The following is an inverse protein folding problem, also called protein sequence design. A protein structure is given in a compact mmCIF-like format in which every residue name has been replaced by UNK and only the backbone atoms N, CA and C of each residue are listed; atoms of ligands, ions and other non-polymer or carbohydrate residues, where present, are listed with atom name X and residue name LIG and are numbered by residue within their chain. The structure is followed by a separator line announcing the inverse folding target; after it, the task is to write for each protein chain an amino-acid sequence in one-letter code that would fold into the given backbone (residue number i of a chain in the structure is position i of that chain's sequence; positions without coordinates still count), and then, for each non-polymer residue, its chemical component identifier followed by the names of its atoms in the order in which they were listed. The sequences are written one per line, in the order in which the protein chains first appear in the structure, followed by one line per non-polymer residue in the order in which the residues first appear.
data_IF_469782624647
#
_entry.id   IF_469782624647
#
_cell.length_a   1.000
_cell.length_b   1.000
_cell.length_c   1.000
_cell.angle_alpha   90.00
_cell.angle_beta   90.00
_cell.angle_gamma   90.00
#
_symmetry.space_group_name_H-M   'P 1'
#
loop_
_entity.id
_entity.type
_entity.pdbx_description
1 polymer ?
#
# COMPACT_ATOMS: atom_id res chain seq x y z
N UNK A 1 -11.68 0.40 -30.04
CA UNK A 1 -10.20 -0.12 -30.09
C UNK A 1 -9.35 1.51 -30.30
N UNK A 2 -10.19 2.71 -30.78
CA UNK A 2 -9.65 3.98 -31.28
C UNK A 2 -9.56 4.52 -30.61
N UNK A 3 -9.92 4.86 -29.14
CA UNK A 3 -10.26 5.32 -28.26
C UNK A 3 -9.57 6.85 -27.89
N UNK A 4 -8.05 6.18 -27.91
CA UNK A 4 -6.99 7.05 -27.86
C UNK A 4 -7.08 8.34 -29.21
N UNK A 5 -6.69 7.81 -30.15
CA UNK A 5 -6.63 8.07 -31.73
C UNK A 5 -8.04 9.11 -31.81
N UNK A 6 -9.15 9.02 -31.67
CA UNK A 6 -10.19 8.75 -31.81
C UNK A 6 -10.65 10.43 -31.04
N UNK A 7 -10.08 10.54 -30.05
CA UNK A 7 -9.78 11.37 -28.77
C UNK A 7 -8.51 12.59 -28.75
N UNK A 8 -8.02 12.51 -30.09
CA UNK A 8 -6.75 12.80 -30.06
C UNK A 8 -6.16 12.97 -28.71
N UNK A 9 -6.02 11.77 -27.85
CA UNK A 9 -4.96 12.14 -26.83
C UNK A 9 -3.77 11.44 -26.84
N UNK A 10 -2.84 11.92 -26.02
CA UNK A 10 -1.33 12.13 -26.09
C UNK A 10 -0.99 12.27 -24.78
N UNK A 11 0.29 11.14 -24.20
CA UNK A 11 0.77 11.24 -23.11
C UNK A 11 -0.17 9.77 -22.04
N UNK A 12 -0.46 9.50 -22.58
CA UNK A 12 -1.89 8.23 -21.77
C UNK A 12 -0.89 7.09 -21.16
N UNK A 13 -1.54 7.51 -20.16
CA UNK A 13 -1.06 6.33 -19.18
C UNK A 13 -2.49 5.46 -19.04
N UNK A 14 -2.26 3.60 -19.04
CA UNK A 14 -3.49 3.04 -19.45
C UNK A 14 -3.24 2.08 -17.75
N UNK A 15 -4.47 1.62 -17.56
CA UNK A 15 -4.37 1.54 -16.11
C UNK A 15 -5.19 -0.25 -16.00
N UNK A 16 -4.41 -1.16 -15.98
CA UNK A 16 -5.44 -2.53 -15.96
C UNK A 16 -5.63 -2.67 -14.26
N UNK A 17 -6.34 -2.60 -13.52
CA UNK A 17 -6.50 -2.88 -12.20
C UNK A 17 -6.30 -3.86 -11.83
N UNK A 18 -6.44 -4.99 -12.47
CA UNK A 18 -6.65 -6.67 -12.33
C UNK A 18 -5.60 -7.46 -12.83
N UNK A 19 -4.86 -6.60 -13.74
CA UNK A 19 -3.83 -7.35 -14.15
C UNK A 19 -4.13 -7.35 -15.85
N UNK A 20 -2.86 -7.06 -16.51
CA UNK A 20 -2.56 -7.60 -17.83
C UNK A 20 -3.13 -8.78 -18.39
N UNK A 21 -4.22 -9.25 -19.19
CA UNK A 21 -4.34 -10.64 -19.84
C UNK A 21 -4.00 -10.70 -21.37
N UNK A 22 -3.21 -10.99 -22.08
CA UNK A 22 -3.00 -11.13 -23.71
C UNK A 22 -3.34 -12.40 -23.92
N UNK A 23 -4.17 -13.35 -23.26
CA UNK A 23 -4.45 -14.86 -23.58
C UNK A 23 -5.82 -14.57 -23.62
N UNK A 24 -6.49 -14.03 -22.72
CA UNK A 24 -7.98 -13.44 -22.63
C UNK A 24 -8.85 -12.50 -23.72
N UNK A 25 -7.27 -11.52 -23.94
CA UNK A 25 -7.78 -10.26 -24.95
C UNK A 25 -6.96 -10.21 -26.43
N UNK A 26 -7.43 -11.50 -27.31
CA UNK A 26 -6.70 -11.16 -28.79
C UNK A 26 -6.23 -10.22 -29.29
N UNK A 27 -6.76 -9.10 -28.50
CA UNK A 27 -6.60 -7.55 -29.47
C UNK A 27 -6.16 -6.87 -28.65
N UNK A 28 -5.49 -6.91 -27.77
CA UNK A 28 -5.03 -6.19 -26.67
C UNK A 28 -3.51 -5.81 -27.61
N UNK A 29 -2.77 -6.61 -27.78
CA UNK A 29 -1.65 -6.72 -28.10
C UNK A 29 -1.49 -5.72 -29.37
N UNK A 30 -2.72 -6.06 -30.54
CA UNK A 30 -2.72 -4.71 -31.26
C UNK A 30 -3.15 -3.67 -31.04
N UNK A 31 -4.00 -3.67 -30.62
CA UNK A 31 -4.29 -1.97 -29.98
C UNK A 31 -3.09 -1.47 -29.27
N UNK A 32 -2.08 -1.83 -28.10
CA UNK A 32 -1.33 -1.43 -27.97
C UNK A 32 0.45 -1.26 -28.67
N UNK A 33 0.14 -2.30 -29.50
CA UNK A 33 0.97 -1.31 -30.60
C UNK A 33 1.11 -0.46 -31.69
N UNK A 34 -0.57 -0.55 -31.86
CA UNK A 34 -1.25 0.29 -32.56
C UNK A 34 -0.85 2.04 -32.08
N UNK A 35 -1.10 2.09 -30.92
CA UNK A 35 -1.49 3.70 -30.24
C UNK A 35 -0.33 3.41 -29.33
N UNK A 36 0.95 3.16 -29.45
CA UNK A 36 2.31 2.61 -28.38
C UNK A 36 2.75 4.63 -28.48
N UNK A 37 2.89 5.04 -29.40
CA UNK A 37 3.41 6.51 -29.78
C UNK A 37 2.70 7.30 -28.81
N UNK A 38 1.54 7.14 -28.48
CA UNK A 38 0.86 7.98 -27.61
C UNK A 38 0.78 7.39 -25.99
N UNK A 39 0.88 6.37 -25.85
CA UNK A 39 1.21 5.77 -24.82
C UNK A 39 2.43 6.13 -23.62
N UNK A 40 2.78 6.62 -22.69
CA UNK A 40 3.46 6.96 -21.70
C UNK A 40 3.88 5.69 -20.96
N UNK A 41 2.95 4.96 -20.59
CA UNK A 41 2.92 4.09 -20.00
C UNK A 41 1.77 3.36 -19.41
N UNK A 42 2.31 1.88 -18.79
CA UNK A 42 0.96 1.21 -18.65
C UNK A 42 0.73 0.44 -17.19
N UNK A 43 0.19 1.01 -16.86
CA UNK A 43 0.29 0.60 -15.10
C UNK A 43 -0.57 -0.51 -14.82
N UNK A 44 0.53 -1.54 -14.00
CA UNK A 44 -0.18 -2.91 -13.95
C UNK A 44 -0.81 -3.58 -12.63
N UNK A 45 -1.64 -3.65 -12.27
CA UNK A 45 -2.12 -4.01 -11.24
C UNK A 45 -2.23 -5.60 -10.89
N UNK A 46 -1.46 -6.51 -10.92
CA UNK A 46 -1.72 -8.13 -10.27
C UNK A 46 -0.34 -8.31 -9.85
N UNK A 47 0.12 -9.43 -9.65
CA UNK A 47 1.54 -9.98 -10.17
C UNK A 47 1.95 -10.03 -11.36
N UNK A 48 2.72 -9.66 -11.48
CA UNK A 48 3.62 -9.64 -12.87
C UNK A 48 3.32 -11.06 -13.61
N UNK A 49 3.12 -11.10 -14.53
CA UNK A 49 3.06 -11.94 -15.22
C UNK A 49 4.41 -12.10 -16.17
N UNK A 50 5.15 -12.64 -16.14
CA UNK A 50 6.51 -12.82 -16.91
C UNK A 50 6.23 -12.87 -18.59
N UNK A 51 5.19 -13.59 -19.09
CA UNK A 51 4.39 -13.78 -20.61
C UNK A 51 3.87 -11.88 -20.82
N UNK A 52 3.10 -11.87 -20.12
CA UNK A 52 2.49 -10.17 -20.18
C UNK A 52 3.68 -9.18 -20.25
N UNK A 53 4.61 -9.14 -19.40
CA UNK A 53 5.87 -7.73 -19.44
C UNK A 53 6.68 -8.56 -20.67
N UNK A 54 6.85 -9.73 -21.04
CA UNK A 54 7.97 -9.94 -22.38
C UNK A 54 7.26 -9.12 -23.35
N UNK A 55 5.87 -9.43 -23.52
CA UNK A 55 4.77 -8.57 -24.82
C UNK A 55 4.98 -6.87 -24.21
N UNK A 56 4.69 -6.53 -23.35
CA UNK A 56 5.12 -5.09 -23.41
C UNK A 56 6.11 -4.72 -23.64
N UNK A 57 7.45 -5.05 -23.33
CA UNK A 57 8.49 -5.17 -23.65
C UNK A 57 9.27 -4.97 -25.06
N UNK A 58 8.62 -6.10 -25.67
CA UNK A 58 8.66 -6.43 -27.38
C UNK A 58 8.09 -4.80 -27.82
N UNK A 59 7.08 -4.38 -27.57
CA UNK A 59 6.12 -3.48 -27.78
C UNK A 59 6.98 -2.12 -27.66
N UNK A 60 7.78 -2.35 -26.23
CA UNK A 60 8.62 -0.84 -26.01
C UNK A 60 7.77 0.05 -24.87
N UNK A 61 6.78 -0.61 -24.35
CA UNK A 61 6.03 -0.35 -23.21
C UNK A 61 6.45 0.18 -21.88
N UNK A 62 6.50 1.01 -21.59
CA UNK A 62 7.22 1.66 -19.95
C UNK A 62 6.04 1.16 -19.25
N UNK A 63 6.38 0.02 -18.27
CA UNK A 63 6.05 -0.28 -17.06
C UNK A 63 5.61 0.09 -15.92
N UNK A 64 4.73 0.72 -15.04
CA UNK A 64 4.05 1.56 -14.06
C UNK A 64 3.72 0.13 -12.44
N UNK A 65 4.40 -0.45 -11.40
CA UNK A 65 3.72 -1.75 -10.78
C UNK A 65 2.46 -0.50 -9.75
N UNK A 66 1.40 -1.44 -10.02
CA UNK A 66 0.77 -1.36 -9.53
C UNK A 66 0.20 -2.36 -7.90
N UNK A 67 0.81 -2.51 -7.23
CA UNK A 67 0.87 -3.96 -6.36
C UNK A 67 0.23 -3.84 -5.11
N UNK A 68 -0.85 -4.64 -4.87
CA UNK A 68 -1.77 -4.62 -3.62
C UNK A 68 -0.94 -5.37 -2.74
N UNK A 69 0.00 -4.75 -1.74
CA UNK A 69 0.44 -5.84 -0.83
C UNK A 69 -0.15 -5.86 0.51
N UNK A 70 -0.96 -4.88 1.12
CA UNK A 70 -1.63 -5.33 2.03
C UNK A 70 -2.87 -7.05 2.13
N UNK A 71 -2.16 -7.61 3.33
CA UNK A 71 -2.28 -8.99 3.27
C UNK A 71 -3.62 -8.82 4.46
N UNK A 72 -5.27 -8.44 3.67
CA UNK A 72 -6.21 -8.67 4.36
C UNK A 72 -6.47 -9.70 5.21
N UNK A 73 -6.72 -9.35 6.77
CA UNK A 73 -7.27 -10.93 7.22
C UNK A 73 -9.67 -10.39 7.75
N UNK A 74 -9.82 -11.63 7.65
CA UNK A 74 -11.63 -11.14 7.72
C UNK A 74 -11.98 -10.62 9.06
N UNK A 75 -10.74 -10.82 10.46
CA UNK A 75 -11.33 -10.32 11.78
C UNK A 75 -9.92 -9.53 12.01
N UNK A 76 -9.47 -8.78 12.56
CA UNK A 76 -8.81 -7.67 13.40
C UNK A 76 -7.94 -8.51 14.35
N UNK A 77 -8.54 -9.36 14.83
CA UNK A 77 -8.09 -10.63 16.19
C UNK A 77 -6.93 -11.43 15.17
N UNK A 78 -6.97 -11.40 13.85
CA UNK A 78 -6.42 -12.48 13.30
C UNK A 78 -5.17 -12.08 12.80
N UNK A 79 -4.81 -11.15 12.62
CA UNK A 79 -3.64 -10.49 12.82
C UNK A 79 -2.81 -10.34 14.24
N UNK A 80 -3.17 -10.61 14.90
CA UNK A 80 -2.61 -11.06 16.05
C UNK A 80 -1.50 -12.36 16.00
N UNK A 81 -1.92 -13.33 15.33
CA UNK A 81 -0.77 -14.44 14.50
C UNK A 81 -0.13 -13.94 13.83
N UNK A 82 -0.21 -12.68 12.90
CA UNK A 82 0.96 -12.35 11.99
C UNK A 82 1.34 -10.65 12.28
N UNK A 83 1.95 -10.87 13.12
CA UNK A 83 2.50 -9.43 13.85
C UNK A 83 3.22 -8.88 12.70
N UNK A 84 3.96 -9.08 12.20
CA UNK A 84 4.85 -8.22 10.93
C UNK A 84 4.87 -9.28 9.63
N UNK A 85 4.98 -8.53 8.95
CA UNK A 85 5.22 -9.57 7.94
C UNK A 85 5.61 -8.36 6.41
N UNK A 86 6.62 -8.83 5.52
CA UNK A 86 6.98 -8.32 4.78
C UNK A 86 6.08 -6.67 3.74
N UNK A 87 6.21 -5.83 3.35
CA UNK A 87 5.34 -5.04 3.00
C UNK A 87 5.49 -4.67 1.60
N UNK A 88 6.59 -4.28 1.10
CA UNK A 88 7.51 -3.97 -0.23
C UNK A 88 8.82 -3.19 -0.24
N UNK A 89 9.09 -3.88 -1.09
CA UNK A 89 10.89 -3.79 -1.45
C UNK A 89 10.87 -2.59 -2.96
N UNK A 90 9.36 -3.00 -3.47
CA UNK A 90 9.63 -1.98 -4.70
C UNK A 90 9.83 0.07 -4.60
N UNK A 91 9.83 0.60 -3.61
CA UNK A 91 10.55 1.81 -3.59
C UNK A 91 11.74 2.23 -3.50
N UNK A 92 12.53 0.63 -3.30
CA UNK A 92 14.27 0.47 -3.84
C UNK A 92 14.31 -0.14 -5.33
N UNK A 93 14.05 -1.19 -5.75
CA UNK A 93 14.09 -2.10 -6.55
C UNK A 93 13.39 -1.90 -8.19
N UNK A 94 12.03 -1.24 -8.18
CA UNK A 94 11.65 -0.67 -9.15
C UNK A 94 12.60 -0.55 -10.20
N UNK A 95 13.46 -0.01 -10.59
CA UNK A 95 14.50 0.83 -11.62
C UNK A 95 15.27 -0.45 -12.07
N UNK A 96 15.48 -1.27 -10.82
CA UNK A 96 16.32 -2.35 -10.92
C UNK A 96 16.01 -3.78 -12.27
N UNK A 97 14.15 -3.52 -11.78
CA UNK A 97 13.64 -4.19 -12.24
C UNK A 97 12.96 -3.95 -13.95
N UNK A 98 13.95 -2.67 -13.72
CA UNK A 98 13.50 -2.00 -15.50
C UNK A 98 11.88 -1.59 -15.32
N UNK A 99 11.40 -1.20 -14.01
CA UNK A 99 10.12 -0.28 -14.48
C UNK A 99 10.22 1.08 -14.32
N UNK A 100 9.34 2.12 -14.61
CA UNK A 100 9.70 3.33 -14.61
C UNK A 100 8.73 4.09 -13.70
N UNK A 101 8.18 3.07 -12.40
CA UNK A 101 7.92 3.14 -10.96
C UNK A 101 7.14 2.54 -10.13
N UNK A 102 6.21 2.73 -9.52
CA UNK A 102 5.79 1.68 -8.77
C UNK A 102 4.28 3.14 -8.13
N UNK A 103 3.32 2.04 -7.60
CA UNK A 103 2.41 2.42 -6.25
C UNK A 103 2.63 2.50 -5.12
N UNK A 104 2.16 3.56 -3.79
CA UNK A 104 1.71 2.78 -2.62
C UNK A 104 0.60 2.91 -1.95
N UNK A 105 0.34 1.63 -2.69
CA UNK A 105 -0.87 0.80 -1.86
C UNK A 105 -0.96 1.03 -0.55
N UNK A 106 -1.71 1.67 0.30
CA UNK A 106 -1.81 1.79 1.54
C UNK A 106 -2.01 0.85 2.47
N UNK A 107 -1.46 0.66 3.65
CA UNK A 107 -2.09 -0.49 4.78
C UNK A 107 -3.50 -0.49 4.60
N UNK A 108 -4.33 -0.82 3.73
CA UNK A 108 -5.38 -0.89 3.69
C UNK A 108 -5.99 -1.67 2.52
N UNK A 109 -6.68 -2.37 2.41
CA UNK A 109 -7.74 -3.44 1.49
C UNK A 109 -7.97 -2.45 0.57
N UNK A 110 -7.47 -3.21 -1.28
CA UNK A 110 -8.59 -2.41 -2.19
C UNK A 110 -9.29 -1.92 -2.41
N UNK A 111 -10.39 -3.14 -1.49
CA UNK A 111 -11.85 -3.05 -1.39
C UNK A 111 -12.28 -2.46 -0.96
N UNK A 112 -13.17 -1.75 -1.12
CA UNK A 112 -14.12 -1.29 0.28
C UNK A 112 -15.36 -1.99 0.87
N UNK A 113 -15.66 -2.41 1.95
CA UNK A 113 -16.94 -2.89 2.70
C UNK A 113 -16.89 -2.01 2.99
N UNK A 114 -18.48 -1.16 2.54
CA UNK A 114 -19.47 -0.84 3.08
C UNK A 114 -20.26 -0.94 3.81
N UNK A 115 -20.49 -0.67 5.68
CA UNK A 115 -20.74 -1.32 6.53
C UNK A 115 -20.24 -2.16 7.37
N UNK A 116 -20.00 -1.91 8.62
CA UNK A 116 -19.03 -2.51 9.93
C UNK A 116 -19.82 -2.78 11.08
N UNK A 117 -19.59 -3.84 11.20
CA UNK A 117 -19.79 -3.83 13.16
C UNK A 117 -18.97 -3.62 13.99
N UNK A 118 -19.46 -2.66 15.02
CA UNK A 118 -18.05 -2.58 15.83
C UNK A 118 -17.02 -3.28 16.09
N UNK A 119 -15.81 -3.21 16.19
CA UNK A 119 -15.23 -4.69 15.83
C UNK A 119 -14.79 -4.86 17.26
N UNK A 120 -14.81 -6.28 17.43
CA UNK A 120 -14.17 -6.80 18.87
C UNK A 120 -12.50 -6.33 19.11
N UNK A 121 -11.96 -6.24 17.87
CA UNK A 121 -10.60 -5.79 18.63
C UNK A 121 -10.18 -4.46 17.56
N UNK A 122 -9.12 -3.81 18.05
CA UNK A 122 -8.94 -2.86 17.31
C UNK A 122 -7.67 -3.12 17.03
N UNK A 123 -6.92 -2.92 15.33
CA UNK A 123 -5.82 -3.22 15.08
C UNK A 123 -5.41 -1.92 14.35
N UNK A 124 -3.97 -1.50 14.52
CA UNK A 124 -3.68 -0.25 14.00
C UNK A 124 -2.33 -1.01 13.30
N UNK A 125 -2.06 -0.80 11.65
CA UNK A 125 -1.46 -1.36 10.85
C UNK A 125 -0.06 0.31 10.50
N UNK A 126 0.85 -0.13 10.90
CA UNK A 126 2.08 0.43 10.62
C UNK A 126 3.09 0.43 10.01
N UNK A 127 3.55 0.64 8.51
CA UNK A 127 5.23 0.51 8.13
C UNK A 127 5.79 0.71 8.63
N UNK A 128 7.50 0.11 8.47
CA UNK A 128 8.89 1.06 8.83
C UNK A 128 9.65 0.37 7.99
N UNK A 129 10.66 1.18 7.45
CA UNK A 129 11.58 0.55 6.95
C UNK A 129 12.82 -0.24 8.06
N UNK A 130 12.77 -1.65 7.35
CA UNK A 130 13.76 -2.94 8.12
C UNK A 130 14.96 -2.40 7.54
N UNK A 131 15.68 -3.97 7.63
CA UNK A 131 17.07 -4.11 7.20
C UNK A 131 16.54 -4.46 5.62
N UNK A 132 17.74 -4.32 4.33
CA UNK A 132 17.83 -4.85 3.38
C UNK A 132 17.25 -4.33 2.12
N UNK A 133 16.97 -3.02 2.58
CA UNK A 133 16.22 -1.93 1.98
C UNK A 133 14.55 -2.81 1.45
N UNK A 134 13.91 -2.81 2.77
CA UNK A 134 12.71 -3.48 2.58
C UNK A 134 12.12 -2.85 3.59
N UNK A 135 10.66 -2.65 3.11
CA UNK A 135 9.63 -1.92 4.21
C UNK A 135 8.85 -3.20 4.65
N UNK A 136 8.44 -3.40 6.15
CA UNK A 136 7.79 -3.79 6.60
C UNK A 136 6.72 -3.54 6.78
N UNK A 137 5.44 -4.32 7.49
CA UNK A 137 4.42 -3.73 7.96
C UNK A 137 4.26 -4.93 9.52
N UNK A 138 3.58 -3.39 10.54
CA UNK A 138 3.42 -4.78 11.68
C UNK A 138 2.05 -4.05 12.12
N UNK A 139 1.50 -5.06 12.62
CA UNK A 139 -0.25 -4.95 12.90
C UNK A 139 0.19 -5.15 14.39
N UNK A 140 -0.73 -3.85 15.12
CA UNK A 140 -0.97 -3.73 16.47
C UNK A 140 -2.10 -3.76 16.90
N UNK A 141 -2.56 -5.41 17.60
CA UNK A 141 -3.46 -5.59 17.91
C UNK A 141 -3.99 -5.65 19.70
N UNK A 142 -5.32 -4.78 19.63
CA UNK A 142 -5.89 -4.91 21.10
C UNK A 142 -5.85 -6.32 21.74
N UNK A 143 -5.51 -6.59 23.21
CA UNK A 143 -5.62 -7.58 23.99
C UNK A 143 -6.74 -7.59 24.76
N UNK A 144 -7.99 -6.90 24.74
CA UNK A 144 -9.26 -7.48 25.69
C UNK A 144 -10.43 -7.27 24.18
N UNK A 145 -10.81 -8.45 23.61
CA UNK A 145 -11.30 -8.87 22.47
C UNK A 145 -12.19 -9.88 22.72
N UNK A 146 -12.76 -10.33 23.91
CA UNK A 146 -14.02 -11.01 24.05
C UNK A 146 -15.03 -10.50 23.82
N UNK A 147 -15.27 -9.18 24.23
CA UNK A 147 -16.73 -8.53 24.01
C UNK A 147 -16.73 -6.85 22.72
N UNK A 148 -17.55 -6.52 22.32
CA UNK A 148 -17.53 -5.38 21.75
C UNK A 148 -17.22 -3.98 22.52
N UNK A 149 -16.94 -4.32 23.51
CA UNK A 149 -17.05 -3.08 24.71
C UNK A 149 -15.93 -2.45 24.84
N UNK A 150 -16.04 -1.01 25.94
CA UNK A 150 -14.22 -0.70 26.01
C UNK A 150 -13.95 -0.48 24.59
N UNK A 151 -14.62 0.18 23.86
CA UNK A 151 -13.25 0.58 22.44
C UNK A 151 -11.93 1.47 22.69
N UNK A 152 -12.56 2.81 23.83
CA UNK A 152 -11.51 3.14 24.23
C UNK A 152 -10.15 2.60 24.83
N UNK A 153 -10.37 1.65 25.67
CA UNK A 153 -9.60 0.69 26.17
C UNK A 153 -8.53 -0.19 25.22
N UNK A 154 -9.17 -0.70 24.11
CA UNK A 154 -8.86 -0.94 22.83
C UNK A 154 -7.73 -0.89 22.41
N UNK A 155 -8.19 0.55 21.79
CA UNK A 155 -7.59 1.47 21.47
C UNK A 155 -6.14 1.61 22.30
N UNK A 156 -6.19 2.41 23.21
CA UNK A 156 -5.10 2.39 24.28
C UNK A 156 -4.24 1.19 24.36
N UNK A 157 -4.80 0.08 24.42
CA UNK A 157 -3.78 -1.34 24.22
C UNK A 157 -3.32 -1.19 22.94
N UNK A 158 -3.81 -1.01 21.67
CA UNK A 158 -2.95 -1.33 20.48
C UNK A 158 -2.18 -0.41 19.98
N UNK A 159 -2.27 0.86 20.86
CA UNK A 159 -1.55 2.52 20.55
C UNK A 159 -0.50 2.45 21.53
N UNK A 160 -0.81 2.01 22.55
CA UNK A 160 0.63 1.78 23.68
C UNK A 160 1.61 1.03 23.04
N UNK A 161 1.11 -0.06 22.14
CA UNK A 161 2.11 -1.23 21.59
C UNK A 161 2.85 -0.55 20.17
N UNK A 162 2.27 0.44 19.56
CA UNK A 162 2.79 1.15 18.70
C UNK A 162 3.90 1.69 19.43
N UNK A 163 3.59 3.36 19.92
CA UNK A 163 4.57 3.87 20.83
C UNK A 163 5.73 2.73 21.42
N UNK A 164 5.67 1.59 22.26
CA UNK A 164 6.79 1.10 22.24
C UNK A 164 7.16 0.42 21.32
N UNK A 165 6.74 0.10 20.62
CA UNK A 165 7.92 -0.05 19.09
C UNK A 165 8.41 0.59 18.64
N UNK A 166 8.07 2.02 18.78
CA UNK A 166 8.68 3.08 18.05
C UNK A 166 9.93 3.73 19.12
N UNK A 167 9.62 3.35 20.54
CA UNK A 167 10.38 3.59 21.66
C UNK A 167 11.50 2.43 22.01
N UNK A 168 11.67 1.26 21.45
CA UNK A 168 12.79 0.42 21.09
C UNK A 168 13.45 0.32 19.59
N UNK A 169 13.12 1.00 18.83
CA UNK A 169 13.53 1.85 17.78
C UNK A 169 14.04 2.94 17.24
N UNK A 170 14.61 4.09 17.94
CA UNK A 170 14.99 5.19 17.65
C UNK A 170 15.01 5.80 16.56
N UNK A 171 15.81 4.42 15.98
CA UNK A 171 16.14 5.21 14.15
C UNK A 171 14.84 5.01 13.55
N UNK A 172 13.87 4.44 13.97
CA UNK A 172 12.93 3.94 13.03
C UNK A 172 12.03 5.63 12.55
N UNK A 173 11.38 5.88 11.23
CA UNK A 173 10.79 7.00 10.68
C UNK A 173 9.63 6.91 11.80
N UNK A 174 9.34 7.99 12.29
CA UNK A 174 8.11 8.53 12.86
C UNK A 174 7.12 8.89 12.30
N UNK A 175 7.28 10.13 11.73
CA UNK A 175 6.47 11.60 11.10
C UNK A 175 5.61 11.85 12.30
N UNK A 176 4.58 13.16 11.57
CA UNK A 176 3.65 13.77 12.22
C UNK A 176 2.57 12.62 12.54
N UNK A 177 2.23 11.77 11.86
CA UNK A 177 1.35 10.75 11.98
C UNK A 177 1.70 9.54 13.52
N UNK A 178 2.53 9.34 13.74
CA UNK A 178 3.13 8.74 15.48
C UNK A 178 2.64 9.82 16.26
N UNK A 179 2.81 11.36 15.65
CA UNK A 179 3.09 11.96 16.82
C UNK A 179 1.35 11.99 17.56
N UNK A 180 0.85 11.97 16.22
CA UNK A 180 -0.79 12.35 16.07
C UNK A 180 -1.52 11.37 17.09
N UNK A 181 -1.09 10.06 16.94
CA UNK A 181 -1.26 9.09 17.78
C UNK A 181 -0.99 9.17 18.69
N UNK A 182 0.18 9.05 19.24
CA UNK A 182 1.03 9.27 20.58
C UNK A 182 -0.46 10.72 20.98
N UNK A 183 -0.67 11.88 20.54
CA UNK A 183 -1.28 12.55 20.95
C UNK A 183 -2.79 12.08 21.85
N UNK A 184 -3.28 11.52 21.23
CA UNK A 184 -4.68 10.50 21.19
C UNK A 184 -4.43 9.62 22.61
N UNK A 185 -3.36 9.00 22.38
CA UNK A 185 -2.65 8.08 23.71
C UNK A 185 -2.89 8.93 24.97
N UNK A 186 -1.98 10.10 25.27
CA UNK A 186 -2.18 10.74 25.77
C UNK A 186 -3.06 11.43 26.10
N UNK A 187 -4.08 11.92 25.89
CA UNK A 187 -5.03 12.66 26.01
C UNK A 187 -6.22 11.18 26.46
N UNK A 188 -5.58 10.14 26.35
CA UNK A 188 -6.42 9.05 26.57
C UNK A 188 -8.02 9.05 25.92
N UNK A 189 -8.14 9.63 24.42
CA UNK A 189 -9.30 9.96 23.73
C UNK A 189 -8.71 9.16 22.23
N UNK A 190 -10.25 8.23 22.54
CA UNK A 190 -10.81 7.45 21.18
C UNK A 190 -10.99 8.26 20.34
N UNK A 191 -10.16 8.67 18.83
CA UNK A 191 -10.53 9.47 17.75
C UNK A 191 -11.66 8.56 16.74
N UNK A 192 -11.80 7.29 17.35
CA UNK A 192 -13.16 6.65 16.20
C UNK A 192 -12.21 5.94 14.80
N UNK A 193 -12.40 5.19 14.23
CA UNK A 193 -11.62 3.76 13.54
C UNK A 193 -11.34 4.84 12.19
N UNK A 194 -11.77 5.52 11.65
CA UNK A 194 -11.60 6.22 10.18
C UNK A 194 -10.28 7.05 10.33
N UNK A 195 -10.29 7.65 11.99
CA UNK A 195 -8.71 8.47 12.12
C UNK A 195 -7.88 7.61 12.60
N UNK A 196 -8.19 6.16 12.98
CA UNK A 196 -6.77 5.29 13.00
C UNK A 196 -6.41 4.94 11.48
N UNK A 197 -7.78 4.55 10.58
CA UNK A 197 -7.17 4.14 9.30
C UNK A 197 -6.07 5.70 8.41
N UNK A 198 -6.82 6.74 8.54
CA UNK A 198 -5.93 7.94 8.63
C UNK A 198 -4.73 7.94 8.68
N UNK A 199 -4.41 7.63 9.84
CA UNK A 199 -3.12 7.88 10.61
C UNK A 199 -2.10 6.79 10.22
N UNK A 200 -2.94 5.36 10.29
CA UNK A 200 -1.98 4.38 9.14
C UNK A 200 -1.84 4.71 8.02
N UNK A 201 -2.50 5.47 6.99
CA UNK A 201 -2.23 5.75 5.77
C UNK A 201 -1.27 7.04 5.41
N UNK A 202 -1.20 8.17 6.46
CA UNK A 202 -0.70 8.89 6.77
C UNK A 202 0.99 8.48 6.93
N UNK A 203 1.06 7.89 8.03
CA UNK A 203 2.36 7.27 8.45
C UNK A 203 3.30 6.35 6.99
N UNK A 204 2.28 6.06 6.46
CA UNK A 204 2.95 5.05 5.48
C UNK A 204 3.16 6.17 4.16
N UNK A 205 2.53 7.02 3.72
CA UNK A 205 3.11 8.31 2.78
C UNK A 205 3.75 8.88 3.09
N UNK A 206 3.97 9.17 4.37
CA UNK A 206 4.97 10.01 5.20
C UNK A 206 6.52 8.89 5.30
N UNK A 207 6.16 7.63 5.18
CA UNK A 207 7.79 6.89 5.50
C UNK A 207 7.84 6.56 3.40
N UNK A 208 7.21 6.39 2.79
CA UNK A 208 7.56 6.32 1.29
C UNK A 208 8.58 7.62 0.89
N UNK A 209 7.91 9.17 1.19
CA UNK A 209 7.85 10.31 0.71
C UNK A 209 9.82 11.00 1.56
N UNK A 210 9.39 10.18 2.86
CA UNK A 210 10.98 10.08 3.43
C UNK A 210 12.14 9.60 2.65
N UNK A 211 11.81 7.56 2.12
CA UNK A 211 12.53 7.10 1.18
C UNK A 211 13.20 7.53 -0.08
N UNK A 212 11.52 8.31 -0.73
CA UNK A 212 12.01 8.63 -2.27
C UNK A 212 12.77 10.09 -2.15
N UNK A 213 12.58 10.94 -1.02
CA UNK A 213 13.66 11.98 -0.57
C UNK A 213 15.09 11.62 -0.46
N UNK A 214 15.40 11.02 0.38
CA UNK A 214 16.80 10.98 0.62
C UNK A 214 17.47 10.20 -1.02
N UNK A 215 16.44 9.64 -1.68
CA UNK A 215 16.92 9.00 -3.14
C UNK A 215 17.23 9.93 -3.96
N UNK A 216 16.78 11.01 -3.90
CA UNK A 216 16.88 12.29 -4.52
C UNK A 216 18.02 13.04 -4.85
N UNK A 217 19.16 12.61 -3.90
CA UNK A 217 20.18 13.63 -3.10
C UNK A 217 21.24 12.95 -3.29
N UNK A 218 21.41 11.47 -4.03
CA UNK A 218 22.27 10.67 -4.44
C UNK A 218 22.15 10.58 -5.62
#
# INVERSE_FOLDING_TARGET
RDFISKNDLENVVIIFKDGIDFVQDDHLEEFLTSEKERIFAVANGAVEVRASRNILNQIGIPVIRLDEKFNSQRRNVDYALMQEEQFTEEPFYYHEDHFIGFSDYTTLPKNFVEGGMMPYAIAIHITFKGEEDIIYIRHFVSDTNETQENIQGKFAEAGRKVIEFFSGHPDYYRGEAIAELNSYINRGKYPGLGMIKKISVKHHLELISSILGERNEH
#
